data_IF_277199310059
#
_entry.id   IF_277199310059
#
_cell.length_a   1.000
_cell.length_b   1.000
_cell.length_c   1.000
_cell.angle_alpha   90.00
_cell.angle_beta   90.00
_cell.angle_gamma   90.00
#
_symmetry.space_group_name_H-M   'P 1'
#
loop_
_entity.id
_entity.type
_entity.pdbx_description
1 polymer ?
#
# COMPACT_ATOMS: atom_id res chain seq x y z
N UNK A 1 16.05 -13.65 3.42
CA UNK A 1 16.16 -14.82 1.87
C UNK A 1 14.36 -14.68 1.04
N UNK A 2 14.07 -14.05 1.24
CA UNK A 2 12.07 -14.03 0.83
C UNK A 2 11.82 -14.58 -0.34
N UNK A 3 11.53 -15.67 -0.06
CA UNK A 3 10.82 -17.10 -1.27
C UNK A 3 9.48 -16.72 -2.10
N UNK A 4 9.53 -16.82 -3.09
CA UNK A 4 8.62 -16.55 -4.38
C UNK A 4 7.03 -16.89 -4.36
N UNK A 5 6.79 -16.51 -2.91
CA UNK A 5 5.20 -16.76 -2.38
C UNK A 5 4.19 -15.18 -2.14
N UNK A 6 4.73 -14.68 -3.34
CA UNK A 6 3.87 -13.36 -3.15
C UNK A 6 2.06 -12.50 -3.27
N UNK A 7 1.84 -12.46 -2.97
CA UNK A 7 0.15 -11.75 -2.99
C UNK A 7 -1.12 -12.21 -3.21
N UNK A 8 -1.70 -12.27 -2.92
CA UNK A 8 -4.01 -12.17 -2.70
C UNK A 8 -4.49 -11.49 -2.25
N UNK A 9 -5.57 -11.23 -2.94
CA UNK A 9 -6.50 -9.81 -2.92
C UNK A 9 -7.37 -10.29 -1.82
N UNK A 10 -7.96 -8.95 -0.94
CA UNK A 10 -8.75 -9.59 -0.27
C UNK A 10 -10.49 -9.89 -0.62
N UNK A 11 -11.08 -9.91 -1.82
CA UNK A 11 -11.96 -10.36 -2.18
C UNK A 11 -12.04 -12.33 -2.23
N UNK A 12 -10.65 -12.47 -2.05
CA UNK A 12 -10.41 -13.83 -1.86
C UNK A 12 -9.77 -14.39 -0.81
N UNK A 13 -9.83 -13.67 0.29
CA UNK A 13 -9.54 -14.13 1.95
C UNK A 13 -10.59 -15.28 2.39
N UNK A 14 -11.97 -15.49 2.00
CA UNK A 14 -12.21 -16.70 2.31
C UNK A 14 -12.58 -17.51 1.50
N UNK A 15 -11.37 -18.13 0.50
CA UNK A 15 -11.18 -19.14 -0.28
C UNK A 15 -9.46 -19.16 -0.15
N UNK A 16 -8.76 -18.32 -0.14
CA UNK A 16 -7.28 -19.08 0.41
C UNK A 16 -6.75 -19.93 0.81
N UNK A 17 -6.36 -21.32 0.46
CA UNK A 17 -5.52 -22.12 0.94
C UNK A 17 -4.41 -22.05 1.41
N UNK A 18 -4.04 -20.91 1.09
CA UNK A 18 -2.01 -20.41 1.27
C UNK A 18 -1.91 -19.36 2.29
N UNK A 19 -0.89 -19.27 3.31
CA UNK A 19 -1.27 -18.41 4.30
C UNK A 19 0.44 -17.97 4.19
N UNK A 20 1.75 -19.00 3.49
CA UNK A 20 2.59 -18.05 2.93
C UNK A 20 2.76 -17.24 2.26
N UNK A 21 2.31 -16.01 2.56
CA UNK A 21 2.04 -14.59 1.94
C UNK A 21 1.72 -13.74 2.38
N UNK A 22 1.98 -12.48 2.02
CA UNK A 22 1.54 -11.19 2.31
C UNK A 22 0.55 -10.66 1.86
N UNK A 23 -0.48 -9.78 2.53
CA UNK A 23 -1.74 -9.18 2.44
C UNK A 23 -1.72 -8.22 1.68
N UNK A 24 -2.02 -7.46 0.77
CA UNK A 24 -2.26 -6.09 0.29
C UNK A 24 -3.80 -5.11 0.17
N UNK A 25 -3.83 -4.10 0.31
CA UNK A 25 -5.51 -3.59 -0.05
C UNK A 25 -5.20 -2.41 -1.09
N UNK A 26 -4.22 -2.92 -2.47
CA UNK A 26 -4.31 -1.88 -3.54
C UNK A 26 -6.00 -2.48 -4.21
N UNK A 27 -7.07 -1.90 -4.05
CA UNK A 27 -7.94 -2.08 -4.71
C UNK A 27 -8.66 -0.98 -4.23
N UNK A 28 -10.34 -1.22 -4.60
CA UNK A 28 -11.14 0.17 -4.15
C UNK A 28 -11.42 -0.19 -2.57
N UNK A 29 -11.52 0.90 -2.04
CA UNK A 29 -11.53 1.64 -0.56
C UNK A 29 -13.02 0.44 -0.07
N UNK A 30 -14.10 0.48 -1.02
CA UNK A 30 -15.02 -0.07 -0.77
C UNK A 30 -15.27 -2.03 0.29
N UNK A 31 -14.36 -2.23 -0.82
CA UNK A 31 -13.87 -3.67 -0.19
C UNK A 31 -12.98 -4.21 0.77
N UNK A 32 -12.57 -2.92 1.06
CA UNK A 32 -12.15 -3.31 2.49
C UNK A 32 -12.31 -2.07 3.61
N UNK A 33 -13.39 -1.57 3.32
CA UNK A 33 -14.13 -0.69 4.80
C UNK A 33 -14.46 -1.50 5.81
N UNK A 34 -15.12 -2.96 6.11
CA UNK A 34 -15.11 -3.85 6.47
C UNK A 34 -14.37 -4.03 7.93
N UNK A 35 -12.90 -3.41 7.68
CA UNK A 35 -11.91 -3.83 8.18
C UNK A 35 -11.90 -2.21 9.45
N UNK A 36 -12.35 -1.19 8.81
CA UNK A 36 -12.23 -0.01 9.78
C UNK A 36 -13.63 0.08 10.66
N UNK A 37 -14.97 -0.38 9.92
CA UNK A 37 -15.83 -0.71 10.35
C UNK A 37 -15.99 -2.07 11.58
N UNK A 38 -15.42 -2.87 11.35
CA UNK A 38 -15.26 -3.85 12.20
C UNK A 38 -14.13 -4.45 12.39
N UNK A 39 -12.82 -3.60 13.18
CA UNK A 39 -11.68 -3.78 13.17
C UNK A 39 -11.12 -5.37 13.65
N UNK A 40 -11.28 -5.52 15.01
CA UNK A 40 -11.08 -6.50 15.96
C UNK A 40 -11.76 -7.83 15.03
N UNK A 41 -12.84 -8.06 14.24
CA UNK A 41 -13.29 -9.07 13.65
C UNK A 41 -12.34 -9.88 12.70
N UNK A 42 -11.33 -9.24 12.29
CA UNK A 42 -10.49 -9.71 11.13
C UNK A 42 -8.95 -9.80 11.75
N UNK A 43 -8.48 -9.96 13.19
CA UNK A 43 -7.97 -10.15 13.34
C UNK A 43 -6.64 -11.60 13.48
N UNK A 44 -7.70 -12.35 13.95
CA UNK A 44 -7.23 -13.77 14.07
C UNK A 44 -7.28 -14.07 12.45
N UNK A 45 -7.92 -13.64 11.31
CA UNK A 45 -7.47 -14.16 9.47
C UNK A 45 -6.02 -13.56 9.19
N UNK A 46 -5.99 -12.01 10.05
CA UNK A 46 -4.79 -11.32 9.42
C UNK A 46 -3.74 -12.01 9.56
N UNK A 47 -3.88 -12.55 11.34
CA UNK A 47 -2.51 -13.14 11.95
C UNK A 47 -2.25 -14.09 10.94
N UNK A 48 -2.83 -14.94 10.14
CA UNK A 48 -3.03 -16.30 9.37
C UNK A 48 -1.60 -16.09 8.38
N UNK A 49 -1.23 -14.60 8.17
CA UNK A 49 -0.41 -14.60 7.36
C UNK A 49 1.17 -13.72 7.08
N UNK A 50 1.79 -13.88 6.89
CA UNK A 50 2.99 -13.68 7.06
C UNK A 50 3.59 -11.74 6.90
N UNK A 51 2.91 -11.01 6.49
CA UNK A 51 2.74 -9.72 7.18
C UNK A 51 1.36 -9.16 6.30
N UNK A 52 1.12 -7.91 6.50
CA UNK A 52 -0.14 -7.70 6.03
C UNK A 52 0.44 -5.76 5.61
N UNK A 53 -0.36 -5.51 4.76
CA UNK A 53 0.25 -4.07 4.06
C UNK A 53 -0.44 -3.00 4.76
N UNK A 54 -0.44 -2.05 5.09
CA UNK A 54 -1.63 -1.04 5.83
C UNK A 54 -2.79 -0.94 4.84
N UNK A 55 -3.74 -0.12 5.32
CA UNK A 55 -4.84 -0.38 3.96
C UNK A 55 -4.65 1.22 3.44
N UNK A 56 -4.95 1.25 2.05
CA UNK A 56 -4.83 2.35 1.31
C UNK A 56 -6.14 2.93 1.03
N UNK A 57 -6.83 3.86 1.39
CA UNK A 57 -7.26 4.87 1.16
C UNK A 57 -7.22 5.89 0.58
N UNK A 58 -8.57 5.91 -0.31
CA UNK A 58 -8.20 6.72 -1.64
C UNK A 58 -7.51 8.46 -1.34
N UNK A 59 -7.23 8.80 -1.70
CA UNK A 59 -6.33 10.42 -1.52
C UNK A 59 -6.45 10.82 -2.52
N UNK A 60 -7.68 11.03 -3.33
CA UNK A 60 -7.58 11.27 -4.57
C UNK A 60 -7.19 13.14 -4.34
N UNK A 61 -6.86 13.74 -5.03
CA UNK A 61 -6.22 15.17 -5.03
C UNK A 61 -7.37 15.95 -5.13
N UNK A 62 -8.63 15.71 -5.73
CA UNK A 62 -9.77 16.44 -5.34
C UNK A 62 -10.62 16.58 -4.34
N UNK A 63 -10.49 15.43 -3.79
CA UNK A 63 -11.16 15.42 -1.93
C UNK A 63 -10.57 16.48 -1.27
N UNK A 64 -11.31 17.29 -0.52
CA UNK A 64 -11.46 18.33 0.65
C UNK A 64 -10.26 17.50 1.14
N UNK A 65 -8.85 18.57 1.79
CA UNK A 65 -7.91 17.97 2.78
C UNK A 65 -8.17 17.45 4.18
N UNK A 66 -9.19 17.90 4.68
CA UNK A 66 -9.79 17.25 5.78
C UNK A 66 -10.14 15.89 5.50
N UNK A 67 -10.80 15.67 4.13
CA UNK A 67 -11.00 14.11 3.71
C UNK A 67 -9.95 13.43 3.90
N UNK A 68 -8.49 13.88 3.29
CA UNK A 68 -7.47 13.31 2.68
C UNK A 68 -6.71 13.22 3.97
N UNK A 69 -6.67 13.60 4.47
CA UNK A 69 -6.27 13.81 6.39
C UNK A 69 -6.62 12.55 7.08
N UNK A 70 -8.06 12.69 7.21
CA UNK A 70 -8.96 11.54 7.46
C UNK A 70 -8.95 10.28 7.52
N UNK A 71 -8.69 10.04 5.76
CA UNK A 71 -8.38 8.78 5.03
C UNK A 71 -6.90 8.44 5.36
N UNK A 72 -6.35 9.15 5.60
CA UNK A 72 -4.79 8.63 5.94
C UNK A 72 -4.47 8.37 7.54
N UNK A 73 -5.60 9.09 8.19
CA UNK A 73 -5.78 8.61 9.93
C UNK A 73 -6.03 7.02 9.81
N UNK A 74 -6.83 7.09 9.36
CA UNK A 74 -7.61 5.49 9.22
C UNK A 74 -6.57 4.36 8.89
N UNK A 75 -5.93 4.62 8.35
CA UNK A 75 -5.12 4.09 7.53
C UNK A 75 -3.81 3.75 8.75
N UNK A 76 -3.40 4.66 9.13
CA UNK A 76 -2.35 4.84 10.51
C UNK A 76 -2.96 3.65 11.99
N UNK A 77 -4.24 4.14 12.09
CA UNK A 77 -5.36 3.70 13.03
C UNK A 77 -5.11 2.49 12.84
N UNK A 78 -5.84 1.86 11.96
CA UNK A 78 -5.62 0.43 11.50
C UNK A 78 -4.30 -0.12 11.10
N UNK A 79 -2.89 0.08 10.77
CA UNK A 79 -1.82 -0.54 10.80
C UNK A 79 -1.12 -0.45 12.80
N UNK A 80 -1.49 0.61 13.37
CA UNK A 80 -1.26 0.83 14.52
C UNK A 80 -1.75 -0.41 15.20
N UNK A 81 -2.92 -0.38 15.36
CA UNK A 81 -3.99 -1.67 16.22
C UNK A 81 -3.60 -2.95 15.53
N UNK A 82 -3.14 -3.25 14.32
CA UNK A 82 -3.32 -4.39 13.91
C UNK A 82 -1.61 -4.78 14.99
N UNK A 83 -0.50 -3.91 14.34
CA UNK A 83 0.70 -4.54 15.17
C UNK A 83 0.79 -4.52 17.13
N UNK A 84 -0.39 -3.90 17.42
CA UNK A 84 -0.99 -4.34 18.63
C UNK A 84 -1.08 -5.66 19.11
N UNK A 85 -1.99 -6.56 18.48
CA UNK A 85 -2.32 -7.96 17.98
C UNK A 85 -1.18 -9.02 18.12
N UNK A 86 -0.16 -8.03 17.56
CA UNK A 86 1.21 -8.55 16.55
C UNK A 86 1.74 -9.48 15.74
N UNK A 87 0.56 -8.85 14.65
CA UNK A 87 0.24 -8.68 13.63
C UNK A 87 1.63 -7.90 12.71
N UNK A 88 2.75 -8.66 12.23
CA UNK A 88 3.62 -7.82 11.22
C UNK A 88 3.28 -6.69 10.00
N UNK A 89 3.15 -5.29 10.17
CA UNK A 89 2.63 -4.69 9.37
C UNK A 89 3.81 -3.95 8.32
N UNK A 90 3.44 -4.14 7.25
CA UNK A 90 4.38 -3.19 5.98
C UNK A 90 3.61 -1.84 5.73
N UNK A 91 4.32 -0.59 6.02
CA UNK A 91 2.86 0.78 5.69
C UNK A 91 2.85 0.66 4.12
N UNK A 92 1.97 0.92 3.69
CA UNK A 92 1.44 1.10 2.19
C UNK A 92 1.78 2.99 2.31
N UNK A 93 2.60 3.51 1.37
CA UNK A 93 2.58 5.08 1.62
C UNK A 93 2.39 5.68 0.53
N UNK A 94 1.02 6.35 0.62
CA UNK A 94 0.42 6.83 -0.23
C UNK A 94 0.13 8.82 -0.12
N UNK A 95 -0.11 9.25 -1.46
CA UNK A 95 0.17 10.73 -1.29
C UNK A 95 -1.21 11.11 -2.60
N UNK A 96 -1.80 12.66 -2.36
CA UNK A 96 -2.50 12.82 -3.13
C UNK A 96 -1.71 13.82 -4.23
N UNK A 97 -0.99 15.22 -3.55
CA UNK A 97 -0.25 15.79 -4.09
C UNK A 97 0.11 16.79 -3.56
N UNK A 98 1.56 17.95 -3.87
CA UNK A 98 2.32 18.28 -3.24
C UNK A 98 2.57 19.35 -1.79
N UNK A 99 0.70 19.43 -1.82
CA UNK A 99 -0.11 19.73 -0.28
C UNK A 99 -0.15 18.77 0.99
N UNK A 100 -0.03 17.18 -0.28
CA UNK A 100 0.09 15.96 1.11
C UNK A 100 1.24 16.00 1.49
N UNK A 101 2.69 16.44 0.88
CA UNK A 101 3.68 16.16 1.78
C UNK A 101 4.07 16.69 2.98
N UNK A 102 3.19 17.39 3.09
CA UNK A 102 3.32 18.54 4.60
C UNK A 102 2.92 17.29 5.73
N UNK A 103 2.45 16.47 5.52
CA UNK A 103 2.08 15.46 6.40
C UNK A 103 1.87 13.94 6.07
N UNK A 104 1.79 13.11 4.83
CA UNK A 104 1.33 12.02 4.12
C UNK A 104 2.33 11.10 4.85
N UNK A 105 3.63 11.90 4.96
CA UNK A 105 4.52 11.29 5.66
C UNK A 105 4.70 10.96 7.35
N UNK A 106 4.23 11.24 7.99
CA UNK A 106 4.39 12.04 9.40
C UNK A 106 3.67 10.39 9.94
N UNK A 107 4.46 10.02 10.80
CA UNK A 107 4.09 8.47 11.60
C UNK A 107 4.81 7.13 10.75
N UNK A 108 5.50 7.56 9.27
CA UNK A 108 5.64 6.41 8.63
C UNK A 108 7.08 6.06 9.04
N UNK A 109 7.15 4.86 9.13
CA UNK A 109 8.69 4.25 9.63
C UNK A 109 9.71 4.66 8.46
N UNK A 110 11.16 5.34 9.17
CA UNK A 110 12.34 5.44 8.19
C UNK A 110 13.22 4.61 8.52
N UNK A 111 13.55 4.19 6.82
CA UNK A 111 14.58 3.12 7.14
C UNK A 111 14.12 1.73 7.05
N UNK A 112 12.99 1.46 6.74
CA UNK A 112 12.45 0.16 6.51
C UNK A 112 12.05 0.00 5.39
N UNK A 113 11.28 -1.54 5.25
CA UNK A 113 10.77 -1.90 4.49
C UNK A 113 8.96 -0.97 4.33
N UNK A 114 8.79 -0.16 2.70
CA UNK A 114 7.68 0.47 2.75
C UNK A 114 7.09 -0.42 1.25
N UNK A 115 5.85 0.10 1.26
CA UNK A 115 5.63 -0.11 -0.11
C UNK A 115 4.17 1.18 -0.69
N UNK A 116 4.41 0.44 -2.04
CA UNK A 116 3.40 1.60 -2.72
C UNK A 116 2.94 0.85 -4.24
N UNK A 117 2.07 1.86 -4.77
CA UNK A 117 1.49 1.51 -5.94
C UNK A 117 1.02 1.97 -6.76
N UNK A 118 1.43 1.78 -8.23
CA UNK A 118 1.25 2.67 -9.64
C UNK A 118 -0.23 2.55 -10.07
N UNK A 119 -0.97 1.49 -9.33
CA UNK A 119 -2.35 1.07 -10.11
C UNK A 119 -2.87 2.46 -9.97
N UNK A 120 -3.46 2.93 -11.45
CA UNK A 120 -4.31 3.48 -11.82
C UNK A 120 -4.14 5.44 -11.99
N UNK A 121 -2.60 4.98 -11.75
CA UNK A 121 -1.53 6.71 -11.61
C UNK A 121 -0.83 6.52 -12.95
N UNK A 122 -0.78 5.83 -13.88
CA UNK A 122 0.05 5.42 -15.01
C UNK A 122 -0.45 5.70 -16.08
N UNK A 123 -1.52 6.20 -16.73
CA UNK A 123 -2.09 6.35 -17.71
C UNK A 123 -2.12 7.55 -17.95
N UNK A 124 -1.78 8.19 -17.09
CA UNK A 124 -1.86 9.98 -17.88
C UNK A 124 -0.49 10.79 -17.19
N UNK A 125 0.06 11.44 -18.27
CA UNK A 125 1.72 11.79 -18.20
C UNK A 125 1.09 12.71 -16.62
N UNK A 126 0.46 13.35 -16.21
CA UNK A 126 0.32 14.61 -15.40
C UNK A 126 -0.21 13.38 -13.96
N UNK A 127 -0.61 12.23 -14.31
CA UNK A 127 -0.77 11.11 -13.03
C UNK A 127 0.49 10.75 -12.67
N UNK A 128 1.48 10.54 -13.88
CA UNK A 128 2.87 9.93 -13.56
C UNK A 128 3.78 11.01 -13.12
N UNK A 129 3.80 11.97 -13.55
CA UNK A 129 4.32 13.01 -13.06
C UNK A 129 4.05 13.53 -11.41
N UNK A 130 3.02 13.46 -11.26
CA UNK A 130 2.67 13.29 -9.82
C UNK A 130 2.94 12.03 -8.65
N UNK A 131 2.74 11.31 -9.33
CA UNK A 131 3.34 9.93 -8.49
C UNK A 131 5.06 10.23 -8.48
N UNK A 132 5.38 10.63 -9.48
CA UNK A 132 7.07 10.78 -9.60
C UNK A 132 7.49 11.34 -8.05
N UNK A 133 7.02 12.39 -8.32
CA UNK A 133 6.79 13.63 -7.30
C UNK A 133 6.82 13.44 -5.51
N UNK A 134 5.50 12.30 -5.57
CA UNK A 134 5.11 11.96 -4.49
C UNK A 134 6.39 10.78 -4.23
N UNK A 135 6.78 9.65 -5.10
CA UNK A 135 8.03 8.50 -4.82
C UNK A 135 9.22 9.39 -3.97
N UNK A 136 9.80 10.75 -5.00
CA UNK A 136 10.85 11.09 -4.87
C UNK A 136 11.05 11.96 -3.50
N UNK A 137 9.71 12.23 -2.50
CA UNK A 137 9.31 12.82 -1.34
C UNK A 137 9.83 11.73 -0.38
N UNK A 138 8.81 10.96 -0.59
CA UNK A 138 9.07 9.33 0.11
C UNK A 138 10.73 8.98 -0.09
N UNK A 139 11.14 8.91 -0.79
CA UNK A 139 12.55 8.59 -0.96
C UNK A 139 13.15 9.12 0.05
N UNK A 140 13.05 10.81 -0.07
CA UNK A 140 13.70 11.80 0.69
C UNK A 140 13.60 12.02 2.11
N UNK A 141 12.40 11.98 2.54
CA UNK A 141 11.60 11.70 3.97
C UNK A 141 11.89 10.49 4.81
N UNK A 142 11.74 9.30 4.05
CA UNK A 142 11.48 8.44 4.45
C UNK A 142 12.81 7.41 4.60
N UNK A 143 13.45 7.90 3.68
CA UNK A 143 14.62 6.98 3.38
C UNK A 143 14.57 5.17 3.29
N UNK A 144 13.63 4.86 2.56
CA UNK A 144 13.38 3.20 3.16
C UNK A 144 14.21 2.66 2.21
N UNK A 145 15.05 0.96 3.13
CA UNK A 145 15.56 0.51 2.83
C UNK A 145 15.08 -0.80 1.67
N UNK A 146 13.63 -0.55 1.68
CA UNK A 146 13.27 -1.63 0.46
C UNK A 146 11.95 -0.86 0.18
N UNK A 147 11.40 -1.09 -1.40
CA UNK A 147 10.25 -0.59 -1.58
C UNK A 147 9.24 -1.86 -2.25
N UNK A 148 8.79 -2.39 -1.27
CA UNK A 148 7.95 -3.23 -2.62
C UNK A 148 6.98 -2.17 -3.01
N UNK A 149 6.86 -2.58 -4.40
CA UNK A 149 5.95 -2.19 -5.42
C UNK A 149 5.47 -2.83 -6.19
N UNK A 150 3.71 -2.16 -6.01
CA UNK A 150 2.91 -2.65 -7.04
C UNK A 150 2.46 -2.18 -7.98
N UNK A 151 2.62 -3.50 -9.22
CA UNK A 151 2.03 -2.56 -10.39
C UNK A 151 3.42 -2.13 -11.28
N UNK A 152 3.28 -1.47 -12.27
CA UNK A 152 4.28 -1.13 -13.47
C UNK A 152 5.45 -0.10 -12.77
N UNK A 153 6.35 -0.12 -12.50
CA UNK A 153 7.35 0.34 -11.58
C UNK A 153 7.82 1.23 -12.99
N UNK A 154 7.31 2.65 -13.08
CA UNK A 154 8.40 4.17 -13.68
C UNK A 154 9.77 3.61 -13.77
N UNK A 155 10.36 3.89 -14.94
CA UNK A 155 12.37 3.96 -15.14
C UNK A 155 12.72 4.95 -14.41
N UNK A 156 11.91 5.96 -14.06
CA UNK A 156 12.47 7.22 -13.19
C UNK A 156 12.58 6.81 -11.86
N UNK A 157 11.68 5.29 -11.24
CA UNK A 157 11.85 5.32 -9.84
C UNK A 157 13.22 4.23 -9.11
N UNK A 158 13.75 5.55 -8.57
CA UNK A 158 15.31 4.63 -7.84
C UNK A 158 15.20 3.83 -6.65
N UNK A 159 15.89 3.02 -6.13
CA UNK A 159 15.88 2.53 -5.21
C UNK A 159 16.23 0.76 -5.13
N UNK A 160 16.31 0.19 -4.07
CA UNK A 160 15.88 -1.31 -3.68
C UNK A 160 14.46 -1.46 -3.83
N UNK A 161 14.00 -1.51 -5.04
CA UNK A 161 12.66 -2.09 -5.71
C UNK A 161 12.16 -3.76 -5.76
N UNK A 162 11.59 -3.87 -4.80
CA UNK A 162 10.72 -5.55 -5.17
C UNK A 162 9.31 -5.29 -5.94
N UNK A 163 9.47 -5.21 -7.42
CA UNK A 163 8.42 -4.92 -8.32
C UNK A 163 7.45 -6.49 -8.18
N UNK A 164 6.18 -6.35 -7.53
CA UNK A 164 4.97 -7.30 -7.59
C UNK A 164 4.60 -7.21 -9.13
N UNK A 165 3.80 -7.42 -9.72
CA UNK A 165 3.40 -7.74 -11.21
C UNK A 165 1.77 -7.48 -10.51
N UNK A 166 1.13 -6.20 -11.06
CA UNK A 166 -0.24 -6.51 -10.72
C UNK A 166 -0.85 -8.09 -11.73
N UNK A 167 -1.99 -8.20 -11.14
CA UNK A 167 -2.86 -9.29 -11.97
C UNK A 167 -3.12 -8.91 -13.48
N UNK A 168 -3.55 -7.72 -13.73
CA UNK A 168 -3.62 -7.54 -15.42
C UNK A 168 -2.15 -7.58 -16.09
N UNK A 169 -1.42 -7.15 -15.43
CA UNK A 169 0.18 -7.40 -16.43
C UNK A 169 0.55 -8.80 -16.28
N UNK A 170 -0.17 -9.74 -15.28
CA UNK A 170 0.12 -11.46 -15.07
C UNK A 170 -0.22 -11.36 -16.76
N UNK A 171 -2.13 -10.53 -16.94
CA UNK A 171 -2.53 -11.56 -18.62
C UNK A 171 -2.02 -10.66 -19.46
N UNK A 172 -1.47 -9.58 -19.34
CA UNK A 172 -1.24 -8.91 -21.12
C UNK A 172 0.50 -9.50 -21.26
N UNK A 173 1.16 -10.11 -19.97
CA UNK A 173 2.25 -10.77 -20.70
C UNK A 173 2.27 -12.23 -20.97
N UNK A 174 1.07 -12.86 -21.07
CA UNK A 174 0.94 -14.39 -21.48
C UNK A 174 0.18 -14.25 -22.62
N UNK A 175 0.32 -13.33 -23.56
CA UNK A 175 -0.13 -13.01 -25.23
C UNK A 175 0.66 -13.39 -26.39
#
# INVERSE_FOLDING_TARGET
MFSKSFVERPKRLMSSKKTDCGIHFFLDDYQFMRLWNNPERYIDLLKKFNCVLSPDFSLYADYPTALQIYNHYRKHWLAAYWQMYGIEVIPTICWSNEKSFEWCFDGEPKHSTVAVSSIGTQNNKTAKELFLKGYNEMMKHLQPETVIFYGKVPEECAGNIINIKSFQEKIRGSK
#
